data_IF_171675990977
#
_entry.id   IF_171675990977
#
_cell.length_a   1.000
_cell.length_b   1.000
_cell.length_c   1.000
_cell.angle_alpha   90.00
_cell.angle_beta   90.00
_cell.angle_gamma   90.00
#
_symmetry.space_group_name_H-M   'P 1'
#
loop_
_entity.id
_entity.type
_entity.pdbx_description
1 polymer ?
#
# COMPACT_ATOMS: atom_id res chain seq x y z
N UNK A 1 -2.08 -2.48 0.02
CA UNK A 1 -2.81 -1.66 0.50
C UNK A 1 -3.76 -1.32 -0.50
N UNK A 2 -4.81 -0.94 -0.01
CA UNK A 2 -5.84 -0.04 -0.83
C UNK A 2 -6.10 1.19 -0.29
N UNK A 3 -5.75 2.31 -0.76
CA UNK A 3 -5.15 3.59 -0.27
C UNK A 3 -5.72 4.70 -1.22
N UNK A 4 -6.40 5.59 -0.22
CA UNK A 4 -7.16 7.12 -0.82
C UNK A 4 -5.62 7.58 -2.00
N UNK A 5 -6.25 8.63 -3.00
CA UNK A 5 -5.56 9.13 -3.46
C UNK A 5 -4.70 9.84 -2.57
N UNK A 6 -3.42 10.76 -2.97
CA UNK A 6 -2.62 11.62 -2.10
C UNK A 6 -2.33 12.97 -2.80
N UNK A 7 -2.01 13.88 -2.10
CA UNK A 7 -1.39 15.18 -2.79
C UNK A 7 -0.44 14.82 -3.41
N UNK A 8 0.37 13.86 -3.81
CA UNK A 8 1.69 13.36 -4.85
C UNK A 8 1.02 13.12 -5.85
N UNK A 9 -0.61 13.10 -6.09
CA UNK A 9 -1.15 12.55 -7.67
C UNK A 9 -1.62 13.91 -7.86
N UNK A 10 -1.79 14.09 -9.24
CA UNK A 10 -2.26 15.22 -9.64
C UNK A 10 -4.05 15.19 -10.23
N UNK A 11 -4.37 16.43 -10.02
CA UNK A 11 -5.66 16.25 -10.30
C UNK A 11 -5.69 16.00 -11.43
N UNK A 12 -5.77 16.00 -12.19
CA UNK A 12 -5.61 16.01 -14.07
C UNK A 12 -4.69 14.88 -14.41
N UNK A 13 -4.98 14.38 -15.29
CA UNK A 13 -3.81 13.74 -16.29
C UNK A 13 -2.67 14.81 -16.87
N UNK A 14 -1.28 14.75 -16.37
CA UNK A 14 -0.16 15.26 -16.46
C UNK A 14 1.04 14.55 -15.99
N UNK A 15 2.43 15.49 -16.43
CA UNK A 15 4.03 14.74 -16.39
C UNK A 15 4.47 14.65 -15.22
N UNK A 16 4.85 13.65 -14.44
CA UNK A 16 4.85 12.89 -13.24
C UNK A 16 6.22 12.15 -13.54
N UNK A 17 7.52 12.39 -12.71
CA UNK A 17 8.27 11.56 -12.59
C UNK A 17 8.07 9.94 -12.36
N UNK A 18 6.72 9.22 -11.98
CA UNK A 18 6.38 8.11 -11.59
C UNK A 18 5.41 8.05 -12.89
N UNK A 19 5.20 7.30 -14.26
CA UNK A 19 4.24 7.31 -14.81
C UNK A 19 3.12 6.75 -14.63
N UNK A 20 2.66 5.88 -13.51
CA UNK A 20 1.36 5.28 -13.20
C UNK A 20 0.97 6.45 -12.05
N UNK A 21 1.64 7.26 -11.46
CA UNK A 21 0.99 8.41 -10.54
C UNK A 21 0.82 9.48 -11.95
N UNK A 22 1.08 9.62 -13.15
CA UNK A 22 0.82 10.40 -14.24
C UNK A 22 -0.99 11.25 -14.39
N UNK A 23 -1.80 10.25 -13.88
CA UNK A 23 -2.69 9.83 -14.13
C UNK A 23 -3.76 10.66 -12.93
N UNK A 24 -5.17 10.95 -13.48
CA UNK A 24 -6.00 12.16 -12.49
C UNK A 24 -6.36 11.06 -10.98
N UNK A 25 -5.98 11.75 -10.11
CA UNK A 25 -5.72 11.07 -8.96
C UNK A 25 -7.62 10.47 -8.78
N UNK A 26 -8.45 11.25 -9.10
CA UNK A 26 -9.77 10.93 -8.58
C UNK A 26 -10.84 9.75 -9.25
N UNK A 27 -9.84 9.45 -10.63
CA UNK A 27 -10.52 9.00 -11.71
C UNK A 27 -9.56 7.42 -11.52
N UNK A 28 -8.84 7.06 -11.73
CA UNK A 28 -8.54 5.47 -12.00
C UNK A 28 -7.47 5.14 -10.26
N UNK A 29 -7.81 3.93 -10.50
CA UNK A 29 -6.91 2.86 -9.31
C UNK A 29 -5.41 2.51 -10.29
N UNK A 30 -4.48 3.09 -9.31
CA UNK A 30 -3.57 3.17 -9.63
C UNK A 30 -2.46 2.32 -8.85
N UNK A 31 -1.59 1.28 -9.27
CA UNK A 31 -0.66 0.64 -8.59
C UNK A 31 0.66 1.57 -8.16
N UNK A 32 1.40 1.48 -6.67
CA UNK A 32 2.44 2.30 -6.99
C UNK A 32 3.03 1.24 -5.69
N UNK A 33 4.26 1.57 -6.15
CA UNK A 33 5.45 1.16 -5.00
C UNK A 33 4.92 1.78 -3.95
N UNK A 34 5.53 1.18 -2.39
CA UNK A 34 5.42 1.55 -1.06
C UNK A 34 6.35 1.55 0.00
N UNK A 35 6.71 2.16 0.58
CA UNK A 35 7.70 1.56 1.21
C UNK A 35 7.50 1.21 2.86
N UNK A 36 5.93 1.40 3.04
CA UNK A 36 5.38 0.96 3.76
C UNK A 36 5.87 -0.67 5.13
N UNK A 37 5.97 -1.52 3.54
CA UNK A 37 6.52 -2.98 4.06
C UNK A 37 7.84 -2.94 4.43
N UNK A 38 9.04 -2.27 4.05
CA UNK A 38 10.28 -2.38 4.49
C UNK A 38 10.31 -1.18 5.88
N UNK A 39 9.18 -0.22 5.96
CA UNK A 39 9.30 0.44 7.08
C UNK A 39 9.24 -0.55 8.20
N UNK A 40 8.06 -1.40 8.21
CA UNK A 40 7.78 -2.33 9.69
C UNK A 40 9.21 -3.13 10.05
N UNK A 41 10.12 -3.23 9.17
CA UNK A 41 11.44 -3.73 10.00
C UNK A 41 12.37 -3.15 10.29
N UNK A 42 11.87 -1.70 10.39
CA UNK A 42 12.91 -0.95 11.23
C UNK A 42 12.65 -1.18 13.01
N UNK A 43 10.78 -0.99 13.06
CA UNK A 43 10.40 -1.42 14.09
C UNK A 43 10.64 -2.70 14.85
N UNK A 44 10.09 -3.78 13.97
CA UNK A 44 10.13 -5.19 13.98
C UNK A 44 11.86 -5.70 13.29
N UNK A 45 12.51 -5.88 13.88
CA UNK A 45 13.51 -6.09 12.83
C UNK A 45 14.02 -7.55 12.62
N UNK A 46 13.16 -8.33 13.03
CA UNK A 46 12.89 -10.43 12.79
C UNK A 46 11.91 -9.78 11.62
N UNK A 47 10.87 -8.96 11.04
CA UNK A 47 11.07 -8.89 10.06
C UNK A 47 11.47 -8.36 8.88
N UNK A 48 12.37 -8.01 9.52
CA UNK A 48 13.47 -7.34 8.11
C UNK A 48 13.82 -8.11 6.70
N UNK A 49 13.23 -7.57 5.27
CA UNK A 49 13.61 -8.47 4.65
C UNK A 49 12.34 -9.23 4.15
N UNK A 50 11.53 -9.66 4.98
CA UNK A 50 10.31 -11.00 4.81
C UNK A 50 9.44 -10.12 5.01
N UNK A 51 8.93 -8.97 4.82
CA UNK A 51 7.61 -7.98 4.13
C UNK A 51 7.71 -7.58 2.62
N UNK A 52 7.02 -7.68 1.97
CA UNK A 52 6.71 -6.83 0.80
C UNK A 52 5.52 -6.22 0.49
N UNK A 53 5.41 -5.32 -0.26
CA UNK A 53 3.67 -4.93 -0.65
C UNK A 53 3.55 -3.64 -1.86
N UNK A 54 2.45 -3.51 -2.17
CA UNK A 54 1.92 -2.34 -2.96
C UNK A 54 1.37 -1.57 -2.29
N UNK A 55 0.98 -0.38 -3.06
CA UNK A 55 -0.17 0.36 -2.87
C UNK A 55 -0.76 0.34 -3.69
N UNK A 56 -2.13 0.07 -3.80
CA UNK A 56 -3.08 0.50 -4.92
C UNK A 56 -4.02 1.60 -4.50
N UNK A 57 -3.93 3.27 -5.05
CA UNK A 57 -3.90 4.46 -4.57
C UNK A 57 -5.85 3.94 -5.54
N UNK A 58 -6.96 4.53 -5.25
CA UNK A 58 -8.57 4.68 -5.63
C UNK A 58 -8.68 5.66 -5.38
N UNK A 59 -9.81 6.07 -6.16
CA UNK A 59 -10.73 7.58 -6.61
C UNK A 59 -11.40 7.81 -4.76
N UNK A 60 -10.70 7.40 -3.98
CA UNK A 60 -11.43 7.89 -2.29
C UNK A 60 -10.32 8.76 -1.80
N UNK A 61 -11.18 10.00 -1.34
CA UNK A 61 -10.84 11.16 -0.51
C UNK A 61 -9.41 10.68 0.89
N UNK A 62 -10.23 9.87 1.34
CA UNK A 62 -9.56 9.43 2.76
C UNK A 62 -9.54 7.58 2.76
N UNK A 63 -8.90 7.34 4.16
CA UNK A 63 -8.68 5.94 4.35
C UNK A 63 -8.10 5.32 3.42
N UNK A 64 -7.51 3.89 3.96
CA UNK A 64 -7.00 2.92 3.47
C UNK A 64 -7.33 1.42 4.06
N UNK A 65 -7.17 0.45 3.15
CA UNK A 65 -7.30 -0.84 4.02
C UNK A 65 -6.36 -1.58 3.68
N UNK A 66 -5.89 -2.16 4.86
CA UNK A 66 -4.60 -3.81 4.30
C UNK A 66 -5.07 -4.71 4.41
N UNK A 67 -4.35 -5.08 2.70
CA UNK A 67 -4.89 -6.60 2.84
C UNK A 67 -3.45 -7.32 2.87
N UNK A 68 -3.27 -8.02 4.42
CA UNK A 68 -2.38 -8.90 4.70
C UNK A 68 -2.37 -9.98 4.94
N UNK A 69 -1.82 -10.51 3.91
CA UNK A 69 -1.15 -12.14 3.56
C UNK A 69 0.03 -12.33 3.98
N UNK A 70 0.05 -13.55 4.92
CA UNK A 70 1.44 -14.35 5.64
C UNK A 70 1.13 -16.07 5.64
N UNK A 71 2.50 -16.52 6.11
CA UNK A 71 2.24 -17.66 5.23
C UNK A 71 2.81 -18.06 7.58
N UNK A 72 2.24 -18.06 8.55
CA UNK A 72 2.17 -18.39 9.86
C UNK A 72 3.51 -19.36 10.03
N UNK A 73 4.80 -18.87 10.69
CA UNK A 73 5.09 -20.09 11.18
C UNK A 73 4.78 -21.41 12.63
N UNK A 74 3.56 -21.56 12.75
CA UNK A 74 2.48 -22.55 13.23
C UNK A 74 1.18 -22.32 12.99
N UNK A 75 0.81 -23.18 13.51
CA UNK A 75 -0.93 -23.40 13.37
C UNK A 75 -1.71 -22.54 14.10
N UNK A 76 -2.47 -21.18 13.63
CA UNK A 76 -3.12 -20.53 14.31
C UNK A 76 -4.84 -20.31 13.63
N UNK A 77 -5.43 -19.43 14.27
CA UNK A 77 -6.78 -19.12 13.96
C UNK A 77 -7.32 -17.96 13.99
N UNK A 78 -8.51 -17.77 13.16
CA UNK A 78 -8.59 -16.26 13.14
C UNK A 78 -9.16 -15.92 14.48
N UNK A 79 -9.44 -16.43 15.44
CA UNK A 79 -9.35 -15.78 16.79
C UNK A 79 -8.10 -15.24 17.68
N UNK A 80 -7.33 -16.33 16.81
CA UNK A 80 -6.10 -15.75 18.08
C UNK A 80 -5.20 -14.23 16.92
N UNK A 81 -5.74 -14.13 15.67
CA UNK A 81 -5.48 -13.32 14.98
C UNK A 81 -6.14 -12.32 15.53
N UNK A 82 -7.33 -11.92 15.57
CA UNK A 82 -8.06 -11.06 15.80
C UNK A 82 -7.98 -10.40 17.57
#
# INVERSE_FOLDING_TARGET
>A
TIHSYTGDQPTLDTMHKDLYRARAAALSMIPTSTGAAKAVGLVLPDLKGKLDGISIRVPTPNVSVVDLKFIAGRQTSAEEIN
#
